data_IF_634701729235
#
_entry.id   IF_634701729235
#
_cell.length_a   1.000
_cell.length_b   1.000
_cell.length_c   1.000
_cell.angle_alpha   90.00
_cell.angle_beta   90.00
_cell.angle_gamma   90.00
#
_symmetry.space_group_name_H-M   'P 1'
#
loop_
_entity.id
_entity.type
_entity.pdbx_description
1 polymer ?
#
# COMPACT_ATOMS: atom_id res chain seq x y z
N UNK A 1 12.27 18.85 5.84
CA UNK A 1 11.52 18.08 5.35
C UNK A 1 10.23 19.04 5.11
N UNK A 2 8.88 18.47 4.50
CA UNK A 2 8.08 19.10 3.90
C UNK A 2 7.16 17.90 3.76
N UNK A 3 5.97 17.75 4.50
CA UNK A 3 5.18 16.41 4.41
C UNK A 3 4.70 16.74 2.91
N UNK A 4 4.31 15.11 2.56
CA UNK A 4 3.91 15.15 1.24
C UNK A 4 1.90 14.72 1.53
N UNK A 5 1.75 13.91 2.09
CA UNK A 5 0.51 13.52 2.49
C UNK A 5 0.64 12.85 3.89
N UNK A 6 -0.98 13.35 4.57
CA UNK A 6 -1.02 12.52 6.01
C UNK A 6 -1.82 11.78 6.16
N UNK A 7 -1.64 10.56 6.08
CA UNK A 7 -2.54 9.39 6.04
C UNK A 7 -3.29 8.99 7.57
N UNK A 8 -4.08 8.57 7.64
CA UNK A 8 -4.74 8.25 8.63
C UNK A 8 -5.09 6.60 8.84
N UNK A 9 -4.92 5.89 9.74
CA UNK A 9 -5.57 4.67 9.63
C UNK A 9 -5.80 4.68 11.88
N UNK A 10 -6.56 3.84 11.89
CA UNK A 10 -6.94 3.52 13.60
C UNK A 10 -5.77 2.54 14.18
N UNK A 11 -5.24 3.20 14.94
CA UNK A 11 -4.10 2.52 15.64
C UNK A 11 -2.99 2.98 15.58
N UNK A 12 -1.71 2.06 16.31
CA UNK A 12 0.14 2.53 15.71
C UNK A 12 0.10 1.69 14.88
N UNK A 13 0.87 2.43 13.97
CA UNK A 13 1.52 2.36 12.60
C UNK A 13 2.76 1.47 12.98
N UNK A 14 2.65 0.57 12.83
CA UNK A 14 3.55 -1.19 13.22
C UNK A 14 4.72 -0.93 11.76
N UNK A 15 4.28 -1.05 10.49
CA UNK A 15 4.95 -1.05 9.38
C UNK A 15 4.32 -0.46 8.52
N UNK A 16 4.99 0.16 7.29
CA UNK A 16 4.46 0.58 6.00
C UNK A 16 5.14 -0.23 4.79
N UNK A 17 4.82 -0.39 3.82
CA UNK A 17 5.96 -0.68 2.06
C UNK A 17 4.97 -0.29 1.25
N UNK A 18 5.52 0.39 0.13
CA UNK A 18 5.31 0.77 -0.91
C UNK A 18 5.00 -0.70 -1.83
N UNK A 19 4.20 -0.11 -2.37
CA UNK A 19 3.67 -1.85 -3.95
C UNK A 19 4.98 -1.43 -4.83
N UNK A 20 5.11 -2.39 -5.73
CA UNK A 20 6.78 -2.58 -5.90
C UNK A 20 6.10 -2.36 -7.57
N UNK A 21 4.90 -2.47 -7.84
CA UNK A 21 4.40 -2.69 -9.39
C UNK A 21 3.06 -1.43 -9.51
N UNK A 22 2.96 -0.27 -8.25
CA UNK A 22 2.46 0.93 -8.49
C UNK A 22 2.99 1.79 -7.45
N UNK A 23 3.49 3.11 -8.07
CA UNK A 23 4.29 3.61 -7.45
C UNK A 23 3.21 4.31 -6.14
N UNK A 24 1.87 4.84 -6.48
CA UNK A 24 1.20 5.68 -5.19
C UNK A 24 0.21 4.46 -4.64
N UNK A 25 0.87 3.38 -4.52
CA UNK A 25 -0.09 2.19 -3.50
C UNK A 25 1.01 2.02 -2.65
N UNK A 26 0.41 2.08 -1.45
CA UNK A 26 1.52 1.46 -0.37
C UNK A 26 0.28 0.89 0.50
N UNK A 27 0.83 0.14 1.40
CA UNK A 27 0.18 -1.05 2.74
C UNK A 27 0.97 -0.18 3.77
N UNK A 28 -0.13 0.07 5.59
CA UNK A 28 0.19 0.49 6.41
C UNK A 28 -0.60 -0.90 7.35
N UNK A 29 -0.06 -1.48 8.32
CA UNK A 29 -0.13 -2.59 9.38
C UNK A 29 -0.01 -1.80 10.56
N UNK A 30 -1.18 -2.36 10.96
CA UNK A 30 -0.76 -1.24 12.93
C UNK A 30 -1.01 -2.38 13.88
N UNK A 31 -0.23 -2.23 15.09
CA UNK A 31 0.24 -2.90 16.07
C UNK A 31 -1.10 -4.12 15.99
N UNK A 32 -2.24 -3.68 16.22
CA UNK A 32 -3.48 -4.10 16.53
C UNK A 32 -4.13 -4.93 15.52
N UNK A 33 -2.98 -5.13 14.09
CA UNK A 33 -3.78 -6.34 13.85
C UNK A 33 -4.42 -5.68 12.27
N UNK A 34 -4.37 -4.08 11.85
CA UNK A 34 -5.27 -3.60 10.71
C UNK A 34 -4.42 -3.54 9.37
N UNK A 35 -4.43 -4.00 8.26
CA UNK A 35 -4.23 -3.33 7.13
C UNK A 35 -4.92 -2.69 6.25
N UNK A 36 -4.53 -1.65 6.50
CA UNK A 36 -4.72 -0.31 5.42
C UNK A 36 -4.05 0.03 3.92
N UNK A 37 -4.55 0.11 3.20
CA UNK A 37 -4.16 0.22 1.79
C UNK A 37 -4.31 1.21 1.20
N UNK A 38 -3.92 1.86 0.82
CA UNK A 38 -4.11 3.47 0.35
C UNK A 38 -3.48 3.39 -1.15
N UNK A 39 -4.06 4.50 -1.95
CA UNK A 39 -3.60 4.76 -3.20
C UNK A 39 -3.78 6.77 -3.16
N UNK A 40 -2.16 6.75 -3.37
CA UNK A 40 -2.43 8.15 -3.44
C UNK A 40 -2.94 9.43 -4.51
N UNK A 41 -2.76 8.15 -5.76
CA UNK A 41 -3.43 8.67 -6.37
C UNK A 41 -5.13 8.93 -7.04
N UNK A 42 -5.60 7.78 -6.13
CA UNK A 42 -6.87 7.68 -6.10
C UNK A 42 -7.69 8.28 -5.22
N UNK A 43 -7.33 8.05 -4.00
CA UNK A 43 -8.15 9.01 -2.75
C UNK A 43 -6.68 9.29 -1.30
N UNK A 44 -6.59 10.16 -1.53
CA UNK A 44 -5.59 11.27 -1.13
C UNK A 44 -6.16 11.18 1.19
N UNK A 45 -5.18 10.86 1.65
CA UNK A 45 -5.08 10.57 3.05
C UNK A 45 -6.23 9.77 3.49
N UNK A 46 -6.84 9.29 3.00
CA UNK A 46 -7.67 7.82 3.83
C UNK A 46 -7.26 6.84 3.19
N UNK A 47 -7.63 5.39 3.53
CA UNK A 47 -7.25 4.21 2.78
C UNK A 47 -8.69 3.47 1.83
N UNK A 48 -7.96 3.22 0.96
CA UNK A 48 -9.10 2.59 0.02
C UNK A 48 -10.07 1.31 0.52
N UNK A 49 -9.15 0.56 1.69
CA UNK A 49 -9.60 -0.25 2.16
C UNK A 49 -8.89 -0.57 3.62
N UNK A 50 -9.31 -1.28 4.68
CA UNK A 50 -9.31 -1.59 5.53
C UNK A 50 -9.43 -2.71 6.18
N UNK A 51 -8.74 -3.97 6.38
CA UNK A 51 -8.85 -5.17 6.58
C UNK A 51 -8.75 -5.51 8.22
N UNK A 52 -9.27 -6.07 8.85
CA UNK A 52 -9.00 -6.68 10.16
C UNK A 52 -8.51 -8.14 10.33
N UNK A 53 -7.13 -8.37 10.59
CA UNK A 53 -6.41 -9.44 11.06
C UNK A 53 -7.35 -10.18 12.03
N UNK A 54 -7.80 -9.63 12.92
CA UNK A 54 -8.51 -9.99 14.60
C UNK A 54 -9.85 -10.84 14.03
N UNK A 55 -9.89 -12.13 13.61
CA UNK A 55 -11.07 -12.68 13.72
C UNK A 55 -11.21 -13.60 14.72
N UNK A 56 -10.35 -14.19 15.61
CA UNK A 56 -9.85 -14.55 16.74
C UNK A 56 -8.94 -14.65 18.11
N UNK A 57 -8.04 -13.81 17.28
CA UNK A 57 -6.96 -13.28 18.71
C UNK A 57 -6.36 -12.29 18.03
N UNK A 58 -6.04 -11.62 19.00
CA UNK A 58 -4.85 -10.26 18.46
C UNK A 58 -3.93 -10.57 17.34
N UNK A 59 -3.60 -10.51 16.87
CA UNK A 59 -2.29 -10.53 15.89
C UNK A 59 -1.65 -9.27 15.75
N UNK A 60 -0.34 -9.29 16.92
CA UNK A 60 0.00 -7.75 16.67
C UNK A 60 1.25 -8.16 15.37
N UNK A 61 1.17 -6.99 14.60
CA UNK A 61 1.60 -6.35 12.80
C UNK A 61 2.96 -6.12 13.72
N UNK A 62 3.95 -6.57 13.11
CA UNK A 62 5.46 -5.76 13.41
C UNK A 62 5.70 -5.84 11.88
N UNK A 63 5.53 -6.05 10.57
CA UNK A 63 6.42 -6.30 9.68
C UNK A 63 5.33 -6.41 8.53
N UNK A 64 5.76 -5.70 6.91
CA UNK A 64 4.89 -6.22 5.98
C UNK A 64 5.92 -6.03 4.67
N UNK A 65 5.51 -6.46 3.51
CA UNK A 65 5.87 -6.86 2.25
C UNK A 65 5.11 -7.00 1.58
N UNK A 66 5.18 -6.56 0.01
CA UNK A 66 5.05 -7.06 -1.14
C UNK A 66 5.40 -7.99 -1.31
N UNK A 67 5.10 -8.83 -2.53
CA UNK A 67 5.66 -9.99 -3.28
C UNK A 67 6.11 -9.20 -4.64
N UNK A 68 7.29 -9.07 -4.83
CA UNK A 68 7.53 -8.32 -6.22
C UNK A 68 6.91 -8.92 -7.57
N UNK A 69 6.47 -10.41 -7.63
CA UNK A 69 5.79 -10.82 -8.70
C UNK A 69 4.39 -10.90 -8.87
N UNK A 70 3.83 -10.89 -7.34
CA UNK A 70 2.22 -11.34 -7.46
C UNK A 70 1.39 -10.01 -5.86
N UNK A 71 0.17 -9.87 -6.50
CA UNK A 71 -0.54 -8.88 -5.90
C UNK A 71 -1.21 -9.45 -4.63
N UNK A 72 0.28 -10.11 -4.17
CA UNK A 72 0.18 -10.47 -2.08
C UNK A 72 1.22 -9.87 -1.57
N UNK A 73 0.80 -9.75 -0.37
CA UNK A 73 1.82 -8.94 0.74
C UNK A 73 1.78 -10.24 1.82
N UNK A 74 2.85 -10.14 2.81
CA UNK A 74 2.96 -10.60 3.91
C UNK A 74 3.28 -9.97 4.62
N UNK A 75 2.06 -10.45 6.18
CA UNK A 75 2.39 -9.56 7.09
C UNK A 75 3.24 -10.76 8.07
N UNK A 76 3.89 -10.10 8.91
CA UNK A 76 4.47 -10.76 9.85
C UNK A 76 4.16 -10.13 11.49
N UNK A 77 3.99 -11.14 12.53
CA UNK A 77 3.60 -10.31 13.53
C UNK A 77 4.01 -11.54 14.58
N UNK A 78 3.90 -10.91 15.88
CA UNK A 78 4.16 -11.94 17.06
C UNK A 78 4.25 -13.45 17.07
N UNK A 79 4.85 -14.08 18.20
CA UNK A 79 4.97 -15.12 18.06
C UNK A 79 5.11 -16.44 17.21
N UNK A 80 6.27 -15.89 15.92
CA UNK A 80 6.26 -16.31 14.66
C UNK A 80 4.91 -16.35 13.67
N UNK A 81 3.95 -15.79 14.09
CA UNK A 81 2.71 -16.12 13.32
C UNK A 81 3.40 -14.51 11.44
N UNK A 82 2.90 -15.64 10.70
CA UNK A 82 2.72 -15.08 9.17
C UNK A 82 1.66 -15.37 8.49
N UNK A 83 0.98 -14.57 7.76
CA UNK A 83 -0.05 -14.27 7.02
C UNK A 83 0.26 -13.74 5.52
N UNK A 84 -0.07 -14.57 4.61
CA UNK A 84 -0.04 -14.18 3.09
C UNK A 84 -1.27 -13.67 3.14
N UNK A 85 -1.62 -12.47 1.79
CA UNK A 85 -2.77 -11.85 2.05
C UNK A 85 -3.31 -11.32 0.30
N UNK A 86 -4.21 -11.77 -0.06
CA UNK A 86 -4.15 -11.26 -2.07
C UNK A 86 -4.73 -10.30 -1.81
N UNK A 87 -4.57 -9.22 -2.43
CA UNK A 87 -5.24 -7.81 -2.81
C UNK A 87 -6.71 -8.02 -3.70
N UNK A 88 -7.48 -7.66 -3.47
CA UNK A 88 -8.37 -7.50 -4.51
C UNK A 88 -8.06 -7.08 -5.58
N UNK A 89 -8.67 -7.32 -6.95
CA UNK A 89 -8.99 -6.48 -8.09
C UNK A 89 -9.09 -5.29 -7.96
N UNK A 90 -9.78 -4.79 -7.27
CA UNK A 90 -10.53 -3.31 -7.13
C UNK A 90 -9.13 -2.26 -6.81
N UNK A 91 -7.40 -3.20 -5.81
CA UNK A 91 -6.97 -2.60 -5.40
C UNK A 91 -5.49 -2.97 -6.36
N UNK A 92 -5.85 -3.27 -7.54
CA UNK A 92 -4.59 -3.61 -8.31
C UNK A 92 -5.25 -3.03 -10.16
N UNK A 93 -5.88 -2.28 -9.45
CA UNK A 93 -5.93 -1.34 -11.12
C UNK A 93 -4.46 -0.63 -11.42
N UNK A 94 -4.15 -1.22 -12.84
CA UNK A 94 -3.31 -0.41 -13.07
C UNK A 94 -3.74 0.68 -14.10
N UNK A 95 -3.36 1.58 -14.65
CA UNK A 95 -3.56 2.72 -15.51
C UNK A 95 -3.79 2.72 -16.72
N UNK A 96 -4.56 2.78 -17.40
CA UNK A 96 -5.28 2.24 -18.43
C UNK A 96 -4.30 2.42 -19.59
N UNK A 97 -3.32 3.67 -19.25
CA UNK A 97 -1.85 3.82 -20.52
C UNK A 97 -0.99 2.94 -20.33
N UNK A 98 -1.07 1.85 -19.14
CA UNK A 98 0.58 0.81 -18.75
C UNK A 98 0.01 -0.58 -19.83
N UNK A 99 -1.34 -0.31 -20.72
CA UNK A 99 -1.80 -2.12 -21.43
C UNK A 99 -1.11 -2.20 -22.42
N UNK A 100 -0.10 -2.56 -22.83
CA UNK A 100 1.02 -3.14 -23.83
C UNK A 100 2.25 -2.03 -23.88
N UNK A 101 2.41 -1.57 -23.20
CA UNK A 101 3.39 -0.55 -22.68
C UNK A 101 4.65 -1.52 -22.15
N UNK A 102 5.88 -1.28 -22.68
CA UNK A 102 7.13 -1.87 -22.49
C UNK A 102 7.63 -1.41 -20.94
N UNK A 103 8.67 -1.98 -20.55
CA UNK A 103 8.96 -2.24 -18.61
C UNK A 103 9.59 -0.55 -18.46
N UNK A 104 10.20 0.21 -19.73
CA UNK A 104 10.79 1.54 -19.36
C UNK A 104 10.13 2.37 -19.17
N UNK A 105 8.77 2.24 -20.42
CA UNK A 105 7.30 3.32 -20.93
C UNK A 105 6.88 2.79 -19.18
N UNK A 106 6.58 1.93 -18.72
CA UNK A 106 5.98 1.09 -17.64
C UNK A 106 6.46 2.64 -16.41
N UNK A 107 7.63 2.32 -16.16
CA UNK A 107 8.58 3.20 -15.23
C UNK A 107 8.12 4.61 -14.92
N UNK A 108 8.55 5.24 -16.67
CA UNK A 108 8.43 6.33 -16.64
C UNK A 108 6.95 7.04 -16.66
N UNK A 109 5.96 5.71 -17.01
CA UNK A 109 4.60 6.40 -16.28
C UNK A 109 4.03 6.35 -14.78
N UNK A 110 4.94 5.36 -14.28
CA UNK A 110 4.97 5.40 -12.83
C UNK A 110 5.13 6.67 -11.99
N UNK A 111 6.93 7.27 -12.76
CA UNK A 111 7.46 8.45 -12.22
C UNK A 111 6.70 9.54 -12.04
N UNK A 112 6.38 9.43 -13.52
CA UNK A 112 5.25 10.61 -13.99
C UNK A 112 4.45 11.04 -13.24
N UNK A 113 3.75 9.77 -12.62
CA UNK A 113 2.43 9.87 -11.42
C UNK A 113 3.10 10.44 -10.36
N UNK A 114 3.86 10.20 -10.15
CA UNK A 114 4.28 10.45 -8.56
C UNK A 114 4.86 11.97 -8.56
N UNK A 115 5.57 12.65 -9.27
CA UNK A 115 6.12 14.07 -9.79
C UNK A 115 4.51 14.73 -9.97
N UNK A 116 3.61 14.17 -10.49
CA UNK A 116 2.09 15.06 -10.47
C UNK A 116 1.60 14.82 -8.64
N UNK A 117 1.83 13.72 -8.15
CA UNK A 117 1.41 13.89 -6.47
C UNK A 117 2.19 14.63 -6.44
N UNK A 118 3.68 15.31 -6.09
CA UNK A 118 4.60 15.92 -5.44
C UNK A 118 3.91 17.48 -5.40
N UNK A 119 3.51 17.93 -7.37
CA UNK A 119 3.58 19.25 -7.70
C UNK A 119 2.06 19.58 -7.73
N UNK A 120 0.81 18.55 -7.12
CA UNK A 120 0.08 19.45 -6.92
C UNK A 120 -0.04 19.27 -5.45
N UNK A 121 0.63 18.54 -4.79
CA UNK A 121 0.75 18.63 -3.19
C UNK A 121 0.54 20.09 -2.81
N UNK A 122 -0.52 20.85 -1.85
CA UNK A 122 -0.45 22.39 -1.57
C UNK A 122 -0.12 21.85 0.05
N UNK A 123 0.29 21.45 0.64
CA UNK A 123 0.93 21.24 1.79
C UNK A 123 0.95 22.55 3.14
#
# INVERSE_FOLDING_TARGET
>A
MVPLEKGRVEGAVAAASWSPYNSSVLVAVTEEGRVAVYDLSVRRCRPLCVQSLVQRRRVAASCVAFCPFHPIILVGGEKGNLLSLKLSPNLRRVHKDAKGADEKTLREIEWCKMERLVATNRG
#
